data_IF_428895118180
#
_entry.id   IF_428895118180
#
_cell.length_a   1.000
_cell.length_b   1.000
_cell.length_c   1.000
_cell.angle_alpha   90.00
_cell.angle_beta   90.00
_cell.angle_gamma   90.00
#
_symmetry.space_group_name_H-M   'P 1'
#
loop_
_entity.id
_entity.type
_entity.pdbx_description
1 polymer ?
#
# COMPACT_ATOMS: atom_id res chain seq x y z
N UNK A 1 -14.88 27.27 -17.27
CA UNK A 1 -15.71 27.08 -16.39
C UNK A 1 -16.19 25.52 -17.23
N UNK A 2 -15.85 24.17 -17.28
CA UNK A 2 -15.93 22.95 -17.42
C UNK A 2 -17.46 22.93 -18.44
N UNK A 3 -18.64 23.53 -18.23
CA UNK A 3 -19.38 23.61 -19.11
C UNK A 3 -20.28 24.64 -19.94
N UNK A 4 -19.01 25.17 -20.49
CA UNK A 4 -19.03 26.65 -20.96
C UNK A 4 -20.50 27.63 -20.14
N UNK A 5 -20.45 27.76 -19.01
CA UNK A 5 -21.19 28.66 -17.95
C UNK A 5 -22.51 27.83 -18.05
N UNK A 6 -23.42 26.94 -18.45
CA UNK A 6 -24.42 26.46 -18.06
C UNK A 6 -24.42 25.47 -16.97
N UNK A 7 -25.72 25.35 -16.22
CA UNK A 7 -25.66 24.04 -15.42
C UNK A 7 -25.42 22.56 -15.80
N UNK A 8 -24.47 22.00 -15.49
CA UNK A 8 -24.66 20.28 -15.66
C UNK A 8 -25.63 19.59 -15.24
N UNK A 9 -26.73 20.26 -14.81
CA UNK A 9 -27.83 19.22 -14.74
C UNK A 9 -29.07 19.74 -16.04
N UNK A 10 -28.59 20.70 -16.78
CA UNK A 10 -29.14 21.13 -18.24
C UNK A 10 -28.49 20.39 -19.34
N UNK A 11 -27.31 19.84 -19.26
CA UNK A 11 -26.91 19.35 -20.22
C UNK A 11 -27.44 18.00 -20.81
N UNK A 12 -27.51 17.85 -21.40
CA UNK A 12 -27.22 16.10 -22.81
C UNK A 12 -26.36 15.40 -22.04
N UNK A 13 -26.31 14.14 -21.81
CA UNK A 13 -25.52 13.38 -21.53
C UNK A 13 -24.43 13.22 -23.32
N UNK A 14 -23.58 13.15 -23.08
CA UNK A 14 -22.34 12.85 -23.46
C UNK A 14 -22.31 11.94 -24.83
N UNK A 15 -21.92 12.17 -26.00
CA UNK A 15 -22.37 11.31 -26.74
C UNK A 15 -21.27 10.46 -27.48
N UNK A 16 -21.27 9.28 -27.24
CA UNK A 16 -20.13 8.10 -27.35
C UNK A 16 -19.30 8.57 -28.45
N UNK A 17 -18.05 8.80 -28.25
CA UNK A 17 -17.15 8.79 -29.15
C UNK A 17 -16.01 7.77 -29.28
N UNK A 18 -15.07 7.92 -30.09
CA UNK A 18 -14.23 6.51 -30.51
C UNK A 18 -13.84 5.89 -29.45
N UNK A 19 -13.72 5.01 -29.61
CA UNK A 19 -12.90 3.85 -28.55
C UNK A 19 -11.44 3.40 -28.83
N UNK A 20 -10.25 3.97 -28.35
CA UNK A 20 -8.99 3.19 -27.76
C UNK A 20 -8.92 2.21 -27.72
N UNK A 21 -9.26 1.23 -29.03
CA UNK A 21 -8.48 -0.52 -28.50
C UNK A 21 -7.22 -0.10 -28.19
N UNK A 22 -6.20 0.11 -28.07
CA UNK A 22 -4.68 -0.20 -28.22
C UNK A 22 -4.62 0.92 -26.34
N UNK A 23 -5.31 1.30 -25.64
CA UNK A 23 -5.64 1.58 -24.18
C UNK A 23 -6.71 0.26 -23.51
N UNK A 24 -7.59 -0.04 -24.18
CA UNK A 24 -8.10 -1.17 -23.72
C UNK A 24 -7.09 -2.07 -23.38
N UNK A 25 -6.59 -2.51 -24.48
CA UNK A 25 -5.74 -3.84 -24.78
C UNK A 25 -4.00 -3.66 -23.38
N UNK A 26 -3.70 -2.23 -23.24
CA UNK A 26 -3.00 -1.77 -22.54
C UNK A 26 -3.86 -2.16 -21.00
N UNK A 27 -4.51 -1.67 -20.81
CA UNK A 27 -5.61 -1.71 -19.29
C UNK A 27 -5.94 -3.23 -19.08
N UNK A 28 -6.38 -3.77 -19.98
CA UNK A 28 -6.69 -5.50 -19.86
C UNK A 28 -5.09 -6.36 -19.65
N UNK A 29 -3.94 -5.55 -20.10
CA UNK A 29 -2.59 -6.21 -19.43
C UNK A 29 -2.58 -6.25 -18.53
N UNK A 30 -2.33 -4.80 -18.01
CA UNK A 30 -2.15 -4.08 -16.62
C UNK A 30 -3.22 -4.66 -15.43
N UNK A 31 -4.15 -5.28 -15.57
CA UNK A 31 -4.65 -5.93 -14.89
C UNK A 31 -4.46 -7.15 -14.57
N UNK A 32 -4.56 -7.83 -15.69
CA UNK A 32 -4.06 -9.02 -15.24
C UNK A 32 -2.83 -9.74 -14.67
N UNK A 33 -1.51 -8.44 -15.23
CA UNK A 33 -0.50 -8.04 -14.09
C UNK A 33 -0.83 -8.21 -12.57
N UNK A 34 -1.80 -6.99 -12.33
CA UNK A 34 -1.89 -6.94 -10.66
C UNK A 34 -2.30 -8.59 -10.10
N UNK A 35 -3.80 -9.15 -10.80
CA UNK A 35 -4.41 -9.91 -10.61
C UNK A 35 -3.50 -11.35 -10.22
N UNK A 36 -2.63 -11.80 -11.28
CA UNK A 36 -1.07 -12.66 -11.02
C UNK A 36 -0.56 -11.89 -10.32
N UNK A 37 -0.10 -10.64 -9.78
CA UNK A 37 0.99 -10.54 -9.00
C UNK A 37 0.48 -10.36 -7.05
N UNK A 38 -0.86 -10.30 -7.22
CA UNK A 38 -1.93 -10.52 -5.81
C UNK A 38 -2.11 -11.84 -5.52
N UNK A 39 -2.52 -12.79 -6.64
CA UNK A 39 -2.43 -14.25 -6.69
C UNK A 39 -0.33 -14.74 -6.09
N UNK A 40 -0.22 -14.19 -6.87
CA UNK A 40 1.36 -15.01 -6.35
C UNK A 40 1.78 -14.35 -4.96
N UNK A 41 1.31 -13.67 -4.09
CA UNK A 41 1.40 -13.05 -3.15
C UNK A 41 0.66 -13.87 -1.69
N UNK A 42 -0.76 -14.67 -2.54
CA UNK A 42 -1.43 -15.34 -2.00
C UNK A 42 -0.96 -16.86 -1.55
N UNK A 43 -0.02 -17.21 -2.93
CA UNK A 43 0.15 -18.49 -2.71
C UNK A 43 0.66 -19.18 -2.37
N UNK A 44 0.82 -20.07 -1.56
CA UNK A 44 1.78 -20.73 -0.41
C UNK A 44 1.83 -22.18 -0.81
N UNK A 45 3.75 -22.52 -0.82
CA UNK A 45 3.88 -23.83 -0.99
C UNK A 45 4.66 -23.95 0.16
N UNK A 46 5.26 -25.55 0.36
CA UNK A 46 6.44 -25.71 1.29
C UNK A 46 7.67 -25.11 1.59
N UNK A 47 7.44 -24.02 0.73
CA UNK A 47 9.13 -23.69 0.58
C UNK A 47 9.33 -22.06 0.82
N UNK A 48 7.55 -21.60 0.51
CA UNK A 48 7.54 -20.30 0.21
C UNK A 48 5.69 -19.98 0.99
N UNK A 49 5.85 -18.83 2.20
CA UNK A 49 4.79 -18.50 2.96
C UNK A 49 3.96 -17.26 1.87
N UNK A 50 3.01 -17.01 2.57
CA UNK A 50 2.00 -16.11 1.70
C UNK A 50 2.88 -14.81 2.38
N UNK A 51 2.51 -13.80 1.47
CA UNK A 51 2.99 -12.42 1.68
C UNK A 51 1.69 -11.48 2.18
N UNK A 52 2.03 -10.67 2.92
CA UNK A 52 0.78 -9.65 3.02
C UNK A 52 0.79 -8.73 2.06
N UNK A 53 -0.28 -7.97 1.26
CA UNK A 53 -0.09 -6.93 0.52
C UNK A 53 0.86 -5.21 0.91
N UNK A 54 0.61 -5.57 2.34
CA UNK A 54 1.49 -4.40 3.23
C UNK A 54 2.91 -4.74 2.76
N UNK A 55 3.28 -6.04 3.24
CA UNK A 55 4.63 -6.10 3.30
C UNK A 55 5.37 -5.31 1.36
N UNK A 56 5.65 -4.63 1.80
CA UNK A 56 6.73 -4.42 0.16
C UNK A 56 7.35 -5.08 -0.37
N UNK A 57 7.38 -5.68 -1.59
CA UNK A 57 8.94 -6.69 -1.98
C UNK A 57 9.17 -5.58 -3.09
N UNK A 58 10.94 -5.67 -3.06
CA UNK A 58 11.57 -5.50 -3.97
C UNK A 58 11.40 -5.33 -5.33
N UNK A 59 11.09 -6.59 -6.31
CA UNK A 59 10.20 -6.45 -7.72
C UNK A 59 9.36 -7.42 -8.14
N UNK A 60 8.39 -7.05 -8.87
CA UNK A 60 7.56 -7.91 -9.81
C UNK A 60 8.44 -7.87 -11.14
N UNK A 61 8.33 -8.95 -11.55
CA UNK A 61 8.73 -9.03 -13.32
C UNK A 61 6.95 -9.40 -14.10
N UNK A 62 7.43 -9.15 -15.42
CA UNK A 62 6.27 -9.54 -16.03
C UNK A 62 7.16 -9.59 -17.51
N UNK A 63 5.86 -10.51 -18.51
CA UNK A 63 6.56 -10.93 -19.66
C UNK A 63 5.23 -10.24 -20.69
N UNK A 64 5.71 -10.06 -22.08
CA UNK A 64 4.66 -9.96 -23.23
C UNK A 64 4.70 -8.01 -23.25
N UNK A 65 4.45 -6.90 -23.63
CA UNK A 65 4.48 -6.12 -24.51
C UNK A 65 4.99 -4.97 -23.06
N UNK A 66 6.21 -4.09 -23.42
CA UNK A 66 5.87 -2.92 -22.32
C UNK A 66 5.22 -2.40 -22.26
N UNK A 67 4.76 -1.75 -20.97
CA UNK A 67 3.76 -0.62 -20.81
C UNK A 67 4.05 0.22 -20.54
N UNK A 68 3.35 1.25 -20.49
CA UNK A 68 3.70 2.89 -20.81
C UNK A 68 4.28 3.03 -18.76
N UNK A 69 4.95 4.00 -18.47
CA UNK A 69 5.55 4.18 -17.01
C UNK A 69 4.52 4.54 -16.19
N UNK A 70 3.58 5.07 -16.27
CA UNK A 70 2.22 5.33 -15.64
C UNK A 70 1.40 3.81 -15.18
N UNK A 71 1.27 3.06 -16.04
CA UNK A 71 0.61 1.90 -15.90
C UNK A 71 1.66 1.25 -15.08
N UNK A 72 3.26 0.82 -15.48
CA UNK A 72 3.84 -0.17 -14.29
C UNK A 72 3.76 0.64 -13.13
N UNK A 73 3.66 1.98 -12.80
CA UNK A 73 3.34 2.62 -11.69
C UNK A 73 2.34 2.01 -11.08
N UNK A 74 1.10 2.10 -11.65
CA UNK A 74 -0.60 1.47 -11.19
C UNK A 74 -0.08 -0.06 -10.30
N UNK A 75 0.83 -0.70 -11.20
CA UNK A 75 1.12 -1.93 -10.95
C UNK A 75 2.15 -2.15 -9.74
N UNK A 76 2.94 -1.55 -9.46
CA UNK A 76 3.79 -1.13 -8.69
C UNK A 76 2.78 -0.59 -7.00
N UNK A 77 2.00 -0.14 -7.41
CA UNK A 77 1.19 0.60 -5.85
C UNK A 77 0.10 -0.60 -5.67
N UNK A 78 -0.54 -0.99 -6.24
CA UNK A 78 -1.71 -2.25 -5.91
C UNK A 78 -0.68 -3.10 -5.83
N UNK A 79 0.16 -3.72 -6.18
CA UNK A 79 1.07 -4.71 -5.94
C UNK A 79 2.09 -4.38 -4.57
N UNK A 80 2.04 -3.67 -4.07
CA UNK A 80 3.16 -3.05 -3.36
C UNK A 80 4.67 -3.62 -3.58
N UNK A 81 5.23 -3.39 -4.92
CA UNK A 81 6.68 -3.33 -5.07
C UNK A 81 7.36 -2.50 -5.03
N UNK A 82 8.64 -2.08 -4.84
CA UNK A 82 9.40 -1.48 -5.44
C UNK A 82 9.62 -0.71 -7.03
N UNK A 83 10.04 -1.90 -7.64
CA UNK A 83 10.21 -2.24 -8.58
C UNK A 83 8.98 -3.14 -10.17
N UNK A 84 8.89 -2.87 -11.31
CA UNK A 84 8.16 -2.98 -11.71
C UNK A 84 9.25 -3.69 -12.97
N UNK A 85 9.57 -4.38 -13.62
CA UNK A 85 10.16 -4.90 -14.70
C UNK A 85 9.34 -5.55 -15.93
N UNK A 86 9.54 -5.15 -17.07
CA UNK A 86 9.44 -5.97 -18.46
C UNK A 86 10.65 -7.03 -18.67
N UNK A 87 10.19 -8.01 -18.65
CA UNK A 87 11.25 -9.03 -19.30
C UNK A 87 11.20 -9.78 -20.93
N UNK A 88 10.33 -8.65 -20.94
CA UNK A 88 10.42 -8.59 -22.68
C UNK A 88 8.96 -10.19 -23.42
N UNK A 89 8.87 -10.20 -24.52
CA UNK A 89 7.89 -11.33 -24.79
C UNK A 89 7.42 -10.88 -26.04
N UNK A 90 6.27 -11.68 -26.86
CA UNK A 90 6.16 -10.84 -28.25
C UNK A 90 4.86 -10.71 -27.92
N UNK A 91 4.15 -10.06 -28.88
CA UNK A 91 2.27 -9.45 -28.50
C UNK A 91 2.13 -10.69 -28.96
N UNK A 92 1.00 -11.05 -27.87
CA UNK A 92 0.11 -12.13 -28.00
C UNK A 92 0.54 -13.57 -26.80
N UNK A 93 1.60 -13.78 -26.54
CA UNK A 93 2.17 -14.79 -25.46
C UNK A 93 1.34 -14.19 -24.16
N UNK A 94 1.52 -15.40 -23.65
CA UNK A 94 0.50 -15.61 -22.48
C UNK A 94 1.71 -14.75 -21.38
N UNK A 95 0.91 -13.75 -19.86
CA UNK A 95 1.88 -13.18 -19.50
C UNK A 95 2.05 -13.73 -18.40
N UNK A 96 3.15 -14.16 -17.97
CA UNK A 96 3.59 -14.26 -16.97
C UNK A 96 4.37 -13.71 -15.94
N UNK A 97 4.28 -13.83 -14.88
CA UNK A 97 4.36 -12.87 -13.40
C UNK A 97 5.60 -13.29 -13.03
N UNK A 98 6.60 -13.12 -12.27
CA UNK A 98 7.52 -13.03 -11.61
C UNK A 98 7.48 -12.11 -9.83
N UNK A 99 7.61 -12.75 -9.38
CA UNK A 99 7.67 -12.17 -7.94
C UNK A 99 8.65 -12.03 -7.29
N UNK A 100 9.60 -10.80 -6.84
CA UNK A 100 10.96 -11.38 -5.74
C UNK A 100 10.68 -11.42 -4.35
N UNK A 101 10.32 -12.38 -3.83
CA UNK A 101 9.78 -12.81 -2.23
C UNK A 101 10.72 -12.52 -1.30
N UNK A 102 12.38 -12.54 -1.72
CA UNK A 102 13.38 -11.90 -0.55
C UNK A 102 12.81 -10.49 0.18
N UNK A 103 12.61 -10.88 1.38
CA UNK A 103 12.19 -9.99 2.47
C UNK A 103 13.68 -9.31 3.12
N UNK A 104 14.17 -8.19 2.48
CA UNK A 104 15.25 -7.99 2.99
C UNK A 104 15.02 -6.99 4.38
N UNK A 105 16.05 -6.79 5.69
CA UNK A 105 15.57 -6.27 6.14
C UNK A 105 15.40 -4.82 6.53
N UNK A 106 15.17 -3.99 5.51
CA UNK A 106 14.93 -2.84 5.21
C UNK A 106 13.21 -2.94 4.93
N UNK A 107 13.32 -4.04 4.02
CA UNK A 107 11.72 -4.02 3.18
C UNK A 107 10.95 -4.25 4.90
N UNK A 108 11.57 -5.15 5.76
CA UNK A 108 10.57 -6.25 6.49
C UNK A 108 10.18 -4.78 7.80
N UNK A 109 11.39 -3.89 7.97
CA UNK A 109 10.92 -2.79 8.95
C UNK A 109 10.29 -1.68 8.19
N UNK A 110 10.42 -1.17 6.83
CA UNK A 110 9.27 -0.86 6.30
C UNK A 110 7.99 -1.51 6.41
N UNK A 111 7.41 -3.02 6.04
CA UNK A 111 5.89 -3.33 6.30
C UNK A 111 5.64 -3.06 8.00
N UNK A 112 6.83 -3.68 8.92
CA UNK A 112 6.55 -3.10 10.34
C UNK A 112 5.83 -1.95 10.54
N UNK A 113 6.51 -0.41 10.22
CA UNK A 113 5.89 0.68 10.31
C UNK A 113 4.85 0.60 9.24
N UNK A 114 4.19 -0.23 8.16
CA UNK A 114 2.54 0.21 7.78
C UNK A 114 1.91 -0.31 8.56
N UNK A 115 2.39 -1.60 9.28
CA UNK A 115 1.56 -2.38 10.16
C UNK A 115 1.08 -1.22 11.58
N UNK A 116 2.51 -0.98 12.19
CA UNK A 116 2.26 0.23 13.01
C UNK A 116 0.81 1.09 12.78
N UNK A 117 1.12 2.35 11.43
CA UNK A 117 0.24 2.92 11.28
C UNK A 117 -1.41 2.51 11.00
N UNK A 118 -1.03 1.45 10.67
CA UNK A 118 -2.93 0.60 10.49
C UNK A 118 -3.09 0.43 12.30
N UNK A 119 -2.33 0.09 12.86
CA UNK A 119 -2.94 -0.02 14.30
C UNK A 119 -3.46 1.01 15.18
N UNK A 120 -2.39 2.39 14.30
CA UNK A 120 -2.65 3.10 15.12
C UNK A 120 -4.20 4.02 14.60
N UNK A 121 -4.51 3.50 13.28
CA UNK A 121 -5.06 4.19 12.43
C UNK A 121 -6.77 3.78 13.71
N UNK A 122 -6.61 2.27 13.56
CA UNK A 122 -7.63 1.53 14.32
C UNK A 122 -8.05 2.12 15.16
N UNK A 123 -6.74 2.30 16.42
CA UNK A 123 -7.28 2.68 17.90
C UNK A 123 -7.58 4.44 17.79
N UNK A 124 -7.26 4.75 16.92
CA UNK A 124 -8.18 6.51 16.61
C UNK A 124 -9.29 6.25 16.57
N UNK A 125 -10.04 5.18 15.35
CA UNK A 125 -11.24 4.92 15.45
C UNK A 125 -12.19 4.19 16.11
N UNK A 126 -11.53 3.39 17.09
CA UNK A 126 -11.42 3.12 18.49
C UNK A 126 -11.98 3.83 19.47
N UNK A 127 -10.73 4.96 19.77
CA UNK A 127 -10.86 6.15 20.93
C UNK A 127 -12.08 6.92 20.62
N UNK A 128 -12.96 6.97 19.48
CA UNK A 128 -13.63 8.09 18.62
C UNK A 128 -13.43 9.00 18.23
N UNK A 129 -12.35 9.14 17.42
CA UNK A 129 -11.26 10.20 17.45
C UNK A 129 -12.58 11.00 15.85
N UNK A 130 -12.41 11.72 15.49
CA UNK A 130 -12.47 12.39 13.84
C UNK A 130 -11.43 12.55 13.08
N UNK A 131 -11.39 11.78 11.40
CA UNK A 131 -10.74 11.49 10.63
C UNK A 131 -9.51 12.46 10.40
N UNK A 132 -9.65 13.91 10.99
CA UNK A 132 -8.73 14.81 11.20
C UNK A 132 -8.45 15.80 12.48
N UNK A 133 -8.73 14.75 13.73
CA UNK A 133 -7.72 15.00 14.59
C UNK A 133 -6.88 14.36 14.71
N UNK A 134 -5.77 15.82 15.39
CA UNK A 134 -4.53 15.53 15.65
C UNK A 134 -4.24 14.61 17.27
N UNK A 135 -3.36 13.68 17.42
CA UNK A 135 -2.51 13.00 18.37
C UNK A 135 -1.39 13.52 18.87
N UNK A 136 -1.48 13.22 20.12
CA UNK A 136 -0.46 13.11 21.22
C UNK A 136 -0.34 11.30 20.80
N UNK A 137 1.16 10.83 20.80
CA UNK A 137 1.08 9.49 20.58
C UNK A 137 2.19 8.72 21.14
N UNK A 138 2.04 7.39 21.57
CA UNK A 138 3.43 6.52 22.29
C UNK A 138 3.01 5.18 21.93
N UNK A 139 4.30 4.99 21.17
CA UNK A 139 4.31 3.28 20.83
C UNK A 139 5.65 2.87 21.79
N UNK A 140 5.46 1.86 22.13
CA UNK A 140 6.30 1.22 23.50
C UNK A 140 6.33 -0.99 23.12
N UNK A 141 7.44 -0.85 22.52
CA UNK A 141 7.45 -2.87 22.88
C UNK A 141 8.72 -3.21 23.28
N UNK A 142 8.94 -4.43 23.37
CA UNK A 142 10.33 -4.78 23.75
C UNK A 142 11.18 -5.35 22.50
N UNK A 143 10.30 -5.44 21.62
CA UNK A 143 11.04 -6.63 20.10
C UNK A 143 12.10 -5.09 19.37
N UNK A 144 13.85 -5.33 19.75
CA UNK A 144 14.62 -5.02 18.80
C UNK A 144 14.61 -4.01 17.85
N UNK A 145 13.72 -5.34 16.78
CA UNK A 145 13.72 -5.13 15.46
C UNK A 145 12.37 -3.88 15.16
N UNK A 146 11.20 -4.25 15.63
CA UNK A 146 9.71 -3.78 15.75
C UNK A 146 10.58 -1.69 16.39
N UNK A 147 11.43 -2.16 16.98
CA UNK A 147 12.02 -0.56 18.12
C UNK A 147 12.40 0.29 16.55
N UNK A 148 13.38 -0.56 16.20
CA UNK A 148 14.39 -0.05 14.63
C UNK A 148 13.68 0.67 13.68
N UNK A 149 12.32 -0.51 13.40
CA UNK A 149 11.48 -0.08 12.31
C UNK A 149 10.77 1.73 12.67
N UNK A 150 10.22 1.76 14.22
CA UNK A 150 9.51 2.25 14.91
C UNK A 150 10.63 3.97 14.70
N UNK A 151 11.94 3.50 15.35
CA UNK A 151 12.79 4.64 14.96
C UNK A 151 12.87 5.57 13.90
N UNK A 152 13.30 4.40 12.78
CA UNK A 152 13.59 4.49 11.31
C UNK A 152 12.54 5.55 10.31
N UNK A 153 11.37 5.32 11.14
CA UNK A 153 10.43 5.67 10.32
C UNK A 153 9.15 6.97 11.29
N UNK A 154 9.72 6.86 11.94
CA UNK A 154 8.95 7.79 12.89
C UNK A 154 8.45 8.80 12.50
N UNK A 155 8.73 9.90 11.77
CA UNK A 155 8.48 11.00 10.60
C UNK A 155 6.90 10.56 9.64
N UNK A 156 7.54 9.03 9.16
CA UNK A 156 6.37 8.95 8.27
C UNK A 156 5.07 8.50 9.05
N UNK A 157 5.03 7.74 10.21
CA UNK A 157 3.67 6.74 11.23
C UNK A 157 3.30 8.74 11.56
N UNK A 158 4.54 9.55 11.87
CA UNK A 158 3.64 10.84 12.40
C UNK A 158 2.31 11.50 11.85
N UNK A 159 3.25 11.67 10.69
CA UNK A 159 2.28 12.19 9.33
C UNK A 159 1.05 11.39 8.88
N UNK A 160 1.20 10.36 8.90
CA UNK A 160 0.25 9.47 8.30
C UNK A 160 -0.65 9.38 9.45
N UNK A 161 -0.13 9.41 11.00
CA UNK A 161 -1.21 9.24 12.13
C UNK A 161 -2.23 10.50 12.38
N UNK A 162 -1.47 11.76 11.99
CA UNK A 162 -1.63 12.84 12.46
C UNK A 162 -1.26 13.25 13.95
N UNK A 163 0.13 12.54 14.23
CA UNK A 163 0.40 12.54 15.94
C UNK A 163 1.65 14.03 15.27
N UNK A 164 1.24 14.91 16.46
CA UNK A 164 2.04 16.05 16.62
C UNK A 164 3.27 15.58 17.59
N UNK A 165 3.37 14.87 18.74
CA UNK A 165 4.25 14.23 19.72
C UNK A 165 4.23 12.97 19.61
N UNK A 166 5.13 12.59 19.92
CA UNK A 166 5.98 10.68 20.12
C UNK A 166 5.97 10.64 21.81
N UNK A 167 5.00 11.24 22.19
CA UNK A 167 5.24 10.58 24.17
C UNK A 167 3.74 10.92 24.89
N UNK A 168 2.96 10.48 24.18
CA UNK A 168 1.50 10.04 25.06
C UNK A 168 1.92 9.56 26.56
N UNK A 169 1.34 9.50 27.34
CA UNK A 169 1.21 9.95 28.83
C UNK A 169 -0.14 9.50 29.82
N UNK A 170 -1.06 9.65 28.43
CA UNK A 170 -2.57 9.16 29.22
C UNK A 170 -3.49 9.03 27.75
N UNK A 171 -4.56 8.71 28.10
CA UNK A 171 -5.35 8.24 27.02
C UNK A 171 -5.74 6.99 27.02
N UNK A 172 -6.18 6.90 25.33
CA UNK A 172 -6.74 5.65 24.96
C UNK A 172 -5.28 4.65 24.74
N UNK A 173 -5.25 3.70 25.55
CA UNK A 173 -4.78 2.45 25.51
C UNK A 173 -5.17 1.37 24.42
N UNK A 174 -4.28 0.77 23.84
CA UNK A 174 -3.88 -0.59 23.34
C UNK A 174 -2.84 -1.54 22.93
N UNK A 175 -3.21 -3.08 23.34
CA UNK A 175 -2.02 -3.69 23.28
C UNK A 175 -3.04 -4.43 21.71
N UNK A 176 -1.25 -4.27 20.97
CA UNK A 176 -1.63 -5.37 19.59
C UNK A 176 -0.18 -5.67 19.55
N UNK A 177 -0.49 -6.38 17.86
CA UNK A 177 0.40 -7.51 18.01
C UNK A 177 1.15 -7.20 16.59
N UNK A 178 2.11 -6.38 15.89
CA UNK A 178 3.04 -6.34 14.60
C UNK A 178 3.94 -7.49 13.95
N UNK A 179 3.66 -8.37 13.67
CA UNK A 179 4.59 -9.29 12.76
C UNK A 179 5.00 -10.31 13.93
N UNK A 180 4.35 -10.47 15.24
CA UNK A 180 4.83 -11.15 16.12
C UNK A 180 5.41 -10.62 17.60
N UNK A 181 5.68 -9.53 17.16
CA UNK A 181 5.92 -8.77 18.04
C UNK A 181 5.04 -8.12 19.07
N UNK A 182 5.15 -7.77 20.17
CA UNK A 182 3.93 -7.12 21.27
C UNK A 182 4.27 -5.43 20.97
N UNK A 183 3.86 -4.74 20.45
CA UNK A 183 3.17 -3.34 20.65
C UNK A 183 2.05 -2.80 21.17
N UNK A 184 2.58 -1.94 22.73
CA UNK A 184 1.63 -1.21 23.16
C UNK A 184 1.47 0.23 22.92
N UNK A 185 0.33 0.85 22.15
CA UNK A 185 0.06 2.02 21.32
C UNK A 185 -0.92 2.59 22.86
N UNK A 186 -0.70 3.97 22.99
CA UNK A 186 -1.19 5.03 23.61
C UNK A 186 -1.49 6.53 22.49
N UNK A 187 -2.40 6.45 22.70
CA UNK A 187 -2.99 7.80 22.40
C UNK A 187 -3.80 8.62 22.96
N UNK A 188 -3.81 10.02 22.64
CA UNK A 188 -4.81 11.03 23.27
C UNK A 188 -4.70 12.15 22.24
N UNK A 189 -6.37 12.90 22.30
CA UNK A 189 -6.60 13.99 21.41
C UNK A 189 -5.24 15.07 21.91
N UNK A 190 -4.98 15.42 21.15
CA UNK A 190 -3.83 17.07 21.39
C UNK A 190 -4.61 17.97 21.82
#
# INVERSE_FOLDING_TARGET
KLTGGESVHLLDWPKTGAINEAVLDEMAQTRAIIEQGLAKRMSKSDSEQQVKVRQPLNQLGYSGKRLGGELEQIIAEEVNVKHVINNGGDEGDAVVVTLDKDITPELKREGMMREVIRNVQNARKQAGLNVDDRIILSLTTEDGELQQAIAEHEATIASETLATEMAANDGFLADVTVEGAALKLQLQKA
#
